data_IF_080541707966
#
_entry.id   IF_080541707966
#
_cell.length_a   1.000
_cell.length_b   1.000
_cell.length_c   1.000
_cell.angle_alpha   90.00
_cell.angle_beta   90.00
_cell.angle_gamma   90.00
#
_symmetry.space_group_name_H-M   'P 1'
#
loop_
_entity.id
_entity.type
_entity.pdbx_description
1 polymer ?
#
# COMPACT_ATOMS: atom_id res chain seq x y z
N UNK A 1 38.63 16.02 -22.11
CA UNK A 1 39.23 14.85 -21.26
C UNK A 1 39.06 14.95 -19.94
N UNK A 2 38.85 16.31 -19.02
CA UNK A 2 37.78 16.89 -17.90
C UNK A 2 36.52 15.97 -17.70
N UNK A 3 35.77 16.43 -18.68
CA UNK A 3 34.26 16.40 -19.07
C UNK A 3 34.39 14.74 -19.17
N UNK A 4 35.14 13.83 -19.44
CA UNK A 4 34.86 12.66 -19.92
C UNK A 4 35.25 12.06 -18.67
N UNK A 5 36.09 12.59 -17.93
CA UNK A 5 36.70 11.85 -16.14
C UNK A 5 35.26 11.97 -15.30
N UNK A 6 34.60 13.44 -15.15
CA UNK A 6 33.55 13.81 -14.59
C UNK A 6 32.38 12.91 -14.70
N UNK A 7 32.00 12.73 -16.03
CA UNK A 7 30.94 11.29 -16.10
C UNK A 7 31.55 9.84 -15.69
N UNK A 8 32.80 9.70 -15.94
CA UNK A 8 32.96 8.50 -15.47
C UNK A 8 32.75 8.46 -13.71
N UNK A 9 33.20 9.37 -13.31
CA UNK A 9 33.71 9.61 -11.94
C UNK A 9 31.78 9.63 -11.37
N UNK A 10 30.69 10.06 -11.81
CA UNK A 10 29.58 10.29 -11.93
C UNK A 10 28.86 8.37 -11.92
N UNK A 11 28.88 7.82 -13.33
CA UNK A 11 28.97 6.87 -13.57
C UNK A 11 28.89 5.62 -12.43
N UNK A 12 30.73 5.59 -12.22
CA UNK A 12 30.88 4.78 -11.30
C UNK A 12 30.27 4.82 -9.80
N UNK A 13 29.99 5.94 -9.53
CA UNK A 13 29.01 6.09 -8.22
C UNK A 13 27.55 6.05 -8.39
N UNK A 14 26.69 6.22 -9.08
CA UNK A 14 25.85 6.00 -9.54
C UNK A 14 25.29 4.46 -9.72
N UNK A 15 26.59 3.81 -9.96
CA UNK A 15 26.63 2.01 -9.92
C UNK A 15 27.07 2.03 -8.81
N UNK A 16 27.87 2.30 -7.60
CA UNK A 16 27.96 1.66 -6.42
C UNK A 16 26.86 2.21 -5.49
N UNK A 17 25.59 3.33 -5.99
CA UNK A 17 24.87 3.11 -4.88
C UNK A 17 23.52 2.36 -5.31
N UNK A 18 23.40 2.28 -6.92
CA UNK A 18 22.89 1.04 -7.12
C UNK A 18 23.34 -0.36 -6.69
N UNK A 19 24.21 -0.60 -6.03
CA UNK A 19 24.34 -1.74 -5.62
C UNK A 19 23.74 -2.32 -4.20
N UNK A 20 23.23 -0.96 -3.25
CA UNK A 20 22.56 -0.77 -1.74
C UNK A 20 21.44 -1.91 -2.26
N UNK A 21 21.33 -2.64 -1.18
CA UNK A 21 20.00 -4.02 -1.15
C UNK A 21 18.86 -3.61 -1.09
N UNK A 22 18.27 -2.06 -1.09
CA UNK A 22 17.47 -1.73 -1.07
C UNK A 22 16.62 -1.43 -3.08
N UNK A 23 18.07 -1.89 -4.04
CA UNK A 23 18.32 -1.84 -5.76
C UNK A 23 18.02 -3.21 -6.26
N UNK A 24 17.62 -4.11 -4.98
CA UNK A 24 17.99 -5.60 -5.68
C UNK A 24 16.55 -5.28 -6.61
N UNK A 25 16.95 -6.53 -7.71
CA UNK A 25 15.66 -7.01 -8.78
C UNK A 25 15.12 -8.23 -8.13
N UNK A 26 14.08 -8.41 -8.47
CA UNK A 26 13.59 -9.41 -8.22
C UNK A 26 13.33 -10.54 -8.80
N UNK A 27 13.83 -12.09 -8.46
CA UNK A 27 14.08 -12.92 -8.58
C UNK A 27 12.66 -13.50 -8.73
N UNK A 28 12.14 -13.99 -10.38
CA UNK A 28 10.61 -14.44 -10.13
C UNK A 28 10.42 -15.59 -11.09
N UNK A 29 10.04 -17.01 -9.79
CA UNK A 29 9.95 -18.37 -10.51
C UNK A 29 8.23 -18.59 -10.38
N UNK A 30 7.47 -17.94 -11.31
CA UNK A 30 5.78 -18.46 -10.92
C UNK A 30 5.55 -19.66 -11.18
N UNK A 31 4.42 -20.01 -11.00
CA UNK A 31 4.16 -21.33 -10.95
C UNK A 31 3.51 -21.64 -12.69
N UNK A 32 3.82 -23.10 -12.94
CA UNK A 32 3.60 -23.46 -14.62
C UNK A 32 2.40 -23.11 -14.98
N UNK A 33 2.28 -22.30 -16.08
CA UNK A 33 0.74 -22.09 -16.65
C UNK A 33 -0.05 -20.82 -15.62
N UNK A 34 0.49 -19.85 -14.76
CA UNK A 34 0.24 -18.92 -14.05
C UNK A 34 -0.73 -17.97 -15.10
N UNK A 35 -2.32 -18.06 -15.33
CA UNK A 35 -2.68 -16.73 -16.52
C UNK A 35 -2.39 -15.55 -16.21
N UNK A 36 -1.94 -15.26 -15.39
CA UNK A 36 -1.42 -13.64 -15.20
C UNK A 36 -0.09 -13.69 -15.36
N UNK A 37 0.59 -14.31 -15.94
CA UNK A 37 2.17 -14.42 -16.36
C UNK A 37 2.33 -14.91 -17.40
N UNK A 38 2.86 -13.89 -18.46
CA UNK A 38 3.03 -14.23 -19.60
C UNK A 38 4.19 -13.26 -19.87
N UNK A 39 5.16 -13.43 -21.18
CA UNK A 39 6.53 -12.95 -21.89
C UNK A 39 7.25 -12.37 -20.79
N UNK A 40 7.49 -13.02 -19.60
CA UNK A 40 8.08 -12.65 -18.50
C UNK A 40 7.54 -11.53 -17.49
N UNK A 41 6.34 -11.30 -17.75
CA UNK A 41 5.58 -10.40 -16.84
C UNK A 41 4.38 -11.11 -16.56
N UNK A 42 3.69 -10.50 -15.32
CA UNK A 42 2.49 -10.54 -15.20
C UNK A 42 1.48 -9.26 -15.57
N UNK A 43 0.18 -9.58 -15.77
CA UNK A 43 -0.35 -8.50 -16.51
C UNK A 43 -1.66 -8.85 -15.72
N UNK A 44 -2.59 -7.17 -15.79
CA UNK A 44 -3.86 -7.17 -15.31
C UNK A 44 -4.64 -8.28 -16.44
N UNK A 45 -6.07 -8.69 -15.99
CA UNK A 45 -6.69 -9.62 -16.82
C UNK A 45 -7.43 -8.44 -17.89
N UNK A 46 -7.65 -7.18 -17.02
CA UNK A 46 -8.43 -6.11 -18.40
C UNK A 46 -7.43 -5.08 -18.91
N UNK A 47 -6.76 -5.35 -19.55
CA UNK A 47 -5.23 -4.22 -20.10
C UNK A 47 -5.77 -2.92 -19.90
N UNK A 48 -4.65 -2.18 -19.26
CA UNK A 48 -4.55 -0.76 -19.18
C UNK A 48 -4.16 -0.18 -20.38
N UNK A 49 -4.80 0.79 -20.73
CA UNK A 49 -4.59 1.84 -22.44
C UNK A 49 -2.83 1.65 -22.26
N UNK A 50 -2.31 1.85 -23.35
CA UNK A 50 -0.81 1.87 -23.30
C UNK A 50 -0.65 3.39 -23.62
N UNK A 51 0.12 4.36 -22.65
CA UNK A 51 0.72 5.61 -22.97
C UNK A 51 1.31 6.05 -24.08
N UNK A 52 1.16 6.65 -25.17
CA UNK A 52 1.84 7.04 -26.39
C UNK A 52 3.22 7.62 -26.04
N UNK A 53 4.33 7.54 -26.80
CA UNK A 53 5.82 8.37 -27.01
C UNK A 53 5.27 9.53 -26.21
N UNK A 54 4.78 10.56 -27.59
CA UNK A 54 4.19 12.06 -27.54
C UNK A 54 3.95 12.12 -25.54
N UNK A 55 2.64 11.65 -25.28
CA UNK A 55 2.42 11.60 -24.09
C UNK A 55 3.24 11.62 -22.76
N UNK A 56 4.22 10.24 -23.29
CA UNK A 56 5.06 10.47 -22.18
C UNK A 56 6.06 11.54 -21.90
N UNK A 57 6.60 12.19 -23.08
CA UNK A 57 7.04 13.35 -22.78
C UNK A 57 6.52 14.73 -22.53
N UNK A 58 5.14 15.25 -22.44
CA UNK A 58 3.73 15.67 -21.72
C UNK A 58 4.00 15.62 -20.29
N UNK A 59 4.03 13.69 -20.01
CA UNK A 59 3.68 13.61 -18.87
C UNK A 59 5.11 13.99 -17.80
N UNK A 60 6.06 13.99 -18.47
CA UNK A 60 7.85 13.91 -17.65
C UNK A 60 7.67 15.94 -17.74
N UNK A 61 7.13 16.32 -18.59
CA UNK A 61 7.32 17.78 -18.61
C UNK A 61 6.34 18.28 -17.42
N UNK A 62 5.15 17.52 -17.38
CA UNK A 62 4.05 18.37 -16.63
C UNK A 62 4.61 17.46 -14.83
N UNK A 63 5.48 16.69 -14.77
CA UNK A 63 6.17 15.87 -13.53
C UNK A 63 7.30 16.63 -13.36
N UNK A 64 8.09 17.38 -14.22
CA UNK A 64 9.31 18.44 -13.74
C UNK A 64 8.71 19.98 -13.26
N UNK A 65 7.69 20.60 -14.55
CA UNK A 65 7.38 21.96 -14.14
C UNK A 65 5.79 22.14 -14.22
N UNK A 66 5.32 21.09 -14.26
CA UNK A 66 4.31 21.39 -13.19
C UNK A 66 3.73 22.24 -12.13
N UNK A 67 2.97 23.25 -12.04
CA UNK A 67 2.73 23.38 -10.88
C UNK A 67 1.59 22.53 -10.24
N UNK A 68 1.43 22.07 -8.90
CA UNK A 68 0.68 21.27 -8.37
C UNK A 68 0.17 22.51 -7.07
N UNK A 69 -0.97 22.86 -7.39
CA UNK A 69 -1.51 23.89 -6.10
C UNK A 69 -1.81 23.35 -4.77
N UNK A 70 -1.52 23.76 -3.74
CA UNK A 70 -1.93 22.83 -2.56
C UNK A 70 -1.71 21.29 -2.15
N UNK A 71 -0.78 20.71 -3.03
CA UNK A 71 -0.22 19.47 -3.34
C UNK A 71 0.25 18.86 -2.06
N UNK A 72 1.22 20.01 -1.23
CA UNK A 72 1.46 20.03 0.13
C UNK A 72 0.46 20.73 1.46
N UNK A 73 0.37 20.22 2.48
CA UNK A 73 0.10 20.86 3.66
C UNK A 73 0.94 22.38 4.12
N UNK A 74 -0.53 23.34 4.53
CA UNK A 74 0.61 24.20 4.40
C UNK A 74 1.24 24.37 6.27
N UNK A 75 0.47 23.25 7.14
CA UNK A 75 0.54 23.18 8.42
C UNK A 75 0.91 21.39 8.77
N UNK A 76 1.44 21.27 9.66
CA UNK A 76 1.70 19.79 10.40
C UNK A 76 0.65 19.01 10.46
N UNK A 77 0.23 18.16 9.40
CA UNK A 77 -0.75 17.39 10.15
C UNK A 77 -1.34 17.14 11.39
N UNK A 78 -2.71 16.86 11.72
CA UNK A 78 -2.40 16.31 13.26
C UNK A 78 -2.91 14.97 13.25
N UNK A 79 -1.60 14.48 14.19
CA UNK A 79 -1.80 13.41 14.58
C UNK A 79 -1.38 13.02 16.17
N UNK A 80 -1.58 11.50 16.28
CA UNK A 80 -1.40 10.91 17.82
C UNK A 80 -0.96 9.51 17.62
N UNK A 81 -0.26 9.20 18.75
CA UNK A 81 0.84 8.42 18.77
C UNK A 81 0.23 7.49 19.90
N UNK A 82 -0.39 6.38 19.33
CA UNK A 82 -0.68 4.89 20.30
C UNK A 82 0.51 4.32 20.78
N UNK A 83 0.71 4.16 21.56
CA UNK A 83 1.70 3.04 21.92
C UNK A 83 1.36 1.58 21.86
N UNK A 84 1.91 1.01 20.61
CA UNK A 84 1.44 -0.23 20.81
C UNK A 84 2.09 -1.09 21.19
N UNK A 85 2.89 -0.96 22.13
CA UNK A 85 3.20 -1.69 23.65
C UNK A 85 2.40 -2.06 24.33
N UNK A 86 1.50 -1.27 24.42
CA UNK A 86 0.47 -1.13 25.78
C UNK A 86 -0.85 -1.71 25.28
N UNK A 87 -1.17 -2.31 23.64
CA UNK A 87 -2.14 -2.87 23.23
C UNK A 87 -2.52 -4.06 24.35
N UNK A 88 -3.76 -4.21 24.87
CA UNK A 88 -4.04 -5.59 25.19
C UNK A 88 -4.33 -6.58 24.12
N UNK A 89 -4.05 -7.80 24.19
CA UNK A 89 -3.76 -8.90 22.60
C UNK A 89 -6.09 -9.27 22.97
N UNK A 90 -6.45 -8.76 24.02
CA UNK A 90 -8.30 -8.45 23.58
C UNK A 90 -8.78 -7.83 22.13
N UNK A 91 -7.39 -6.43 22.84
CA UNK A 91 -8.16 -5.05 21.61
C UNK A 91 -8.52 -5.50 19.94
N UNK A 92 -9.83 -5.28 19.22
CA UNK A 92 -9.82 -5.68 17.76
C UNK A 92 -9.37 -4.24 17.62
N UNK A 93 -8.26 -3.51 16.89
CA UNK A 93 -8.28 -2.16 16.70
C UNK A 93 -7.08 -2.50 15.23
N UNK A 94 -7.81 -1.30 14.52
CA UNK A 94 -6.79 -0.69 13.45
C UNK A 94 -5.85 0.67 13.88
N UNK A 95 -4.97 0.70 13.76
CA UNK A 95 -4.23 2.29 13.62
C UNK A 95 -3.80 2.47 12.55
N UNK A 96 -4.03 3.48 11.42
CA UNK A 96 -3.52 4.15 10.38
C UNK A 96 -2.51 4.60 10.65
N UNK A 97 -1.34 4.25 10.05
CA UNK A 97 0.29 4.78 10.08
C UNK A 97 0.59 5.54 9.14
N UNK A 98 -0.32 6.28 8.64
CA UNK A 98 -0.38 7.03 7.07
C UNK A 98 -0.37 6.38 5.72
N UNK A 99 -0.67 7.19 4.74
CA UNK A 99 -0.66 6.48 3.57
C UNK A 99 -1.12 4.64 3.37
N UNK A 100 -0.55 3.76 2.73
CA UNK A 100 -0.61 2.33 3.16
C UNK A 100 -0.58 1.99 4.53
N UNK A 101 -0.01 2.54 5.08
CA UNK A 101 0.58 1.75 5.96
C UNK A 101 0.08 1.57 7.48
N UNK A 102 -0.42 0.07 8.09
CA UNK A 102 -1.51 -0.34 9.20
C UNK A 102 -0.59 -0.94 10.22
N UNK A 103 -1.03 -0.76 11.23
CA UNK A 103 -0.68 -1.82 12.70
C UNK A 103 -2.26 -2.47 12.78
N UNK A 104 -2.56 -3.88 12.80
CA UNK A 104 -3.88 -4.18 12.96
C UNK A 104 -3.57 -5.48 14.16
N UNK A 105 -4.56 -5.17 15.35
CA UNK A 105 -4.71 -6.71 16.16
C UNK A 105 -6.29 -6.82 16.03
N UNK A 106 -6.17 -8.17 15.88
CA UNK A 106 -7.53 -8.78 15.37
C UNK A 106 -7.52 -10.30 15.84
N UNK A 107 -8.84 -10.36 17.01
CA UNK A 107 -9.08 -11.78 17.55
C UNK A 107 -7.29 -12.28 18.06
N UNK A 108 -6.49 -11.10 19.22
CA UNK A 108 -5.07 -11.80 19.17
C UNK A 108 -3.91 -12.26 18.50
N UNK A 109 -4.18 -11.96 17.55
CA UNK A 109 -3.34 -11.50 16.17
C UNK A 109 -2.93 -9.86 15.75
N UNK A 110 -0.81 -10.12 15.25
CA UNK A 110 -0.67 -8.97 14.46
C UNK A 110 -0.45 -8.67 13.16
N UNK A 111 -0.96 -7.95 12.88
CA UNK A 111 -0.42 -7.51 11.51
C UNK A 111 -0.07 -6.20 11.15
N UNK A 112 1.30 -6.39 10.25
CA UNK A 112 1.36 -4.95 9.68
C UNK A 112 1.54 -4.78 8.23
N UNK A 113 0.74 -4.03 7.86
CA UNK A 113 0.15 -3.89 6.23
C UNK A 113 1.32 -2.50 5.75
N UNK A 114 1.83 -3.05 4.71
CA UNK A 114 3.02 -2.00 3.78
C UNK A 114 3.19 -0.97 4.77
N UNK A 115 4.46 -1.49 5.41
CA UNK A 115 4.90 -0.29 6.66
C UNK A 115 6.06 0.17 5.83
N UNK A 116 6.06 1.36 5.63
CA UNK A 116 6.84 3.03 5.23
C UNK A 116 6.60 3.46 6.21
N UNK A 117 8.31 3.72 7.16
CA UNK A 117 8.46 5.09 8.43
C UNK A 117 9.59 6.13 7.88
N UNK A 118 10.11 5.33 6.54
CA UNK A 118 11.52 6.17 6.00
C UNK A 118 10.69 7.80 5.72
N UNK A 119 11.60 8.74 5.73
CA UNK A 119 11.41 10.15 5.45
C UNK A 119 11.15 10.32 3.60
N UNK A 120 11.19 9.69 3.22
CA UNK A 120 10.67 9.62 1.69
C UNK A 120 9.92 8.19 1.16
N UNK A 121 9.39 8.28 0.27
CA UNK A 121 8.99 7.14 -0.77
C UNK A 121 9.49 6.90 -1.69
N UNK A 122 10.71 7.03 -2.22
CA UNK A 122 11.39 7.32 -3.90
C UNK A 122 12.91 6.64 -3.64
N UNK A 123 13.64 6.00 -4.61
CA UNK A 123 14.72 5.54 -5.16
C UNK A 123 15.70 6.80 -4.85
N UNK A 124 15.49 8.08 -4.82
CA UNK A 124 16.47 9.21 -4.95
C UNK A 124 15.85 9.79 -3.26
N UNK A 125 17.15 10.22 -2.60
CA UNK A 125 17.20 10.89 -1.50
C UNK A 125 16.45 12.41 -1.41
N UNK A 126 15.47 12.48 -0.67
CA UNK A 126 14.55 13.77 -0.81
C UNK A 126 13.59 13.98 -1.69
N UNK A 127 13.26 13.13 -2.51
CA UNK A 127 11.89 13.04 -3.21
C UNK A 127 10.68 12.12 -2.64
N UNK A 128 9.61 12.75 -3.14
CA UNK A 128 8.44 12.19 -2.36
C UNK A 128 8.45 12.22 -0.88
N UNK A 129 9.21 13.20 -0.32
CA UNK A 129 8.81 13.41 1.09
C UNK A 129 8.20 12.96 1.82
N UNK A 130 7.84 12.39 2.92
CA UNK A 130 6.66 12.78 4.29
C UNK A 130 6.13 13.98 4.20
N UNK A 131 4.94 14.44 4.11
CA UNK A 131 4.48 15.45 5.21
C UNK A 131 4.78 15.79 6.81
N UNK A 132 4.66 17.17 6.74
CA UNK A 132 5.29 17.32 8.10
C UNK A 132 3.96 16.67 9.19
N UNK A 133 4.29 15.65 9.75
CA UNK A 133 3.45 15.16 11.17
C UNK A 133 2.53 14.48 10.60
N UNK A 134 3.07 13.06 9.52
CA UNK A 134 2.39 11.85 9.21
C UNK A 134 3.26 10.94 9.29
N UNK A 135 4.32 11.20 9.63
CA UNK A 135 5.55 10.28 10.26
C UNK A 135 5.77 9.98 11.35
N UNK A 136 4.86 9.70 11.81
CA UNK A 136 5.18 8.95 13.83
C UNK A 136 5.21 8.11 13.94
N UNK A 137 5.49 7.22 13.39
CA UNK A 137 6.24 5.92 13.83
C UNK A 137 7.44 5.89 13.39
N UNK A 138 8.47 4.88 14.32
CA UNK A 138 9.47 4.32 13.95
C UNK A 138 9.71 2.72 14.11
N UNK A 139 10.47 1.42 13.41
CA UNK A 139 10.33 0.22 13.83
C UNK A 139 10.49 -0.07 14.98
N UNK A 140 11.43 0.55 16.30
CA UNK A 140 11.11 0.96 17.39
C UNK A 140 9.48 0.85 18.16
N UNK A 141 8.93 1.76 17.90
CA UNK A 141 7.38 1.45 18.34
C UNK A 141 6.46 0.60 17.54
N UNK A 142 7.12 -0.37 16.89
CA UNK A 142 5.86 -1.80 16.68
C UNK A 142 6.51 -2.95 17.69
N UNK A 143 5.71 -3.93 18.39
CA UNK A 143 6.17 -4.81 18.74
C UNK A 143 6.72 -6.10 18.48
N UNK A 144 7.01 -7.50 18.46
CA UNK A 144 6.98 -8.40 17.57
C UNK A 144 5.02 -8.38 17.25
N UNK A 145 5.45 -8.74 15.42
CA UNK A 145 4.12 -9.12 15.20
C UNK A 145 4.25 -10.21 14.75
N UNK A 146 2.77 -11.25 14.68
CA UNK A 146 2.24 -12.41 13.84
C UNK A 146 2.70 -12.33 12.53
N UNK A 147 2.19 -11.85 11.79
CA UNK A 147 2.35 -11.38 10.09
C UNK A 147 2.74 -10.02 9.82
N UNK A 148 3.27 -10.09 8.79
CA UNK A 148 3.67 -8.18 7.86
C UNK A 148 3.31 -9.09 6.25
N UNK A 149 2.61 -8.27 6.32
CA UNK A 149 1.35 -7.95 4.59
C UNK A 149 2.19 -7.20 4.02
N UNK A 150 2.33 -7.61 2.11
CA UNK A 150 2.98 -6.49 1.18
C UNK A 150 2.10 -6.69 0.39
N UNK A 151 1.89 -5.89 -0.10
CA UNK A 151 0.53 -5.41 -1.65
C UNK A 151 1.47 -5.90 -2.93
N UNK A 152 2.27 -5.29 -2.87
CA UNK A 152 3.01 -4.68 -3.98
C UNK A 152 4.32 -4.40 -3.62
N UNK A 153 5.15 -4.40 -4.88
CA UNK A 153 6.78 -3.55 -4.28
C UNK A 153 6.75 -2.45 -4.73
N UNK A 154 6.20 -1.72 -5.12
CA UNK A 154 6.39 -0.38 -4.99
C UNK A 154 7.42 0.47 -3.99
N UNK A 155 8.25 1.93 -3.76
CA UNK A 155 9.03 2.24 -2.88
C UNK A 155 7.66 2.28 -1.77
N UNK A 156 6.15 3.00 -1.66
CA UNK A 156 6.00 3.67 -0.44
C UNK A 156 4.99 2.28 -0.37
N UNK A 157 5.08 0.88 -0.34
CA UNK A 157 4.79 -0.16 0.01
C UNK A 157 5.59 -1.06 0.46
N UNK A 158 6.64 -1.54 -0.04
CA UNK A 158 7.77 -2.07 0.43
C UNK A 158 8.91 -1.13 0.96
N UNK A 159 8.99 -0.88 1.92
CA UNK A 159 10.47 -0.10 2.39
C UNK A 159 11.51 -0.44 2.79
N UNK A 160 12.31 -0.52 2.25
CA UNK A 160 13.78 -1.69 3.05
C UNK A 160 14.19 -1.17 4.18
N UNK A 161 14.45 0.01 4.28
CA UNK A 161 15.40 0.74 5.79
C UNK A 161 13.95 0.35 6.81
N UNK A 162 12.88 0.79 6.64
CA UNK A 162 11.55 0.14 7.92
C UNK A 162 12.08 -1.44 8.07
N UNK A 163 11.85 -2.41 6.90
CA UNK A 163 11.72 -3.59 7.33
C UNK A 163 12.95 -4.04 7.49
N UNK A 164 14.23 -4.06 7.31
CA UNK A 164 15.24 -4.22 7.60
C UNK A 164 15.60 -4.09 9.23
N UNK A 165 14.97 -3.15 9.60
CA UNK A 165 14.75 -2.34 10.77
C UNK A 165 14.07 -3.83 12.28
N UNK A 166 12.76 -3.84 11.06
CA UNK A 166 12.04 -4.60 12.24
C UNK A 166 12.08 -6.31 12.02
N UNK A 167 13.17 -6.59 10.96
CA UNK A 167 13.42 -8.07 10.66
C UNK A 167 13.18 -8.93 11.92
N UNK A 168 14.27 -8.51 13.25
CA UNK A 168 13.64 -9.38 14.77
C UNK A 168 12.84 -9.84 14.84
N UNK A 169 11.50 -8.56 14.94
CA UNK A 169 9.92 -8.83 14.94
C UNK A 169 9.03 -9.05 14.72
N UNK A 170 9.46 -9.97 12.87
CA UNK A 170 8.44 -10.08 12.23
C UNK A 170 8.40 -11.75 12.36
N UNK A 171 7.78 -12.57 12.69
CA UNK A 171 7.10 -14.00 12.56
C UNK A 171 7.13 -14.29 10.94
N UNK A 172 5.73 -14.02 10.80
CA UNK A 172 5.44 -14.45 9.44
C UNK A 172 5.45 -13.44 8.13
N UNK A 173 5.78 -14.07 7.11
CA UNK A 173 5.52 -12.50 5.56
C UNK A 173 5.02 -13.55 4.84
N UNK A 174 3.94 -12.75 4.69
CA UNK A 174 2.89 -13.12 3.81
C UNK A 174 2.70 -11.55 2.45
N UNK A 175 3.07 -12.64 1.19
CA UNK A 175 3.13 -11.41 0.29
C UNK A 175 2.47 -12.06 -1.58
N UNK A 176 2.58 -11.32 -2.23
CA UNK A 176 2.37 -12.13 -3.28
C UNK A 176 3.55 -12.56 -4.42
N UNK A 177 3.35 -13.35 -5.51
CA UNK A 177 4.45 -13.80 -5.95
C UNK A 177 5.08 -13.16 -6.76
N UNK A 178 6.42 -13.73 -6.00
CA UNK A 178 8.01 -12.50 -6.54
C UNK A 178 8.06 -12.05 -5.83
N UNK A 179 7.34 -11.28 -4.91
CA UNK A 179 8.02 -9.82 -3.79
C UNK A 179 8.78 -10.59 -2.94
N UNK A 180 8.68 -11.95 -2.22
CA UNK A 180 9.31 -12.43 -1.65
C UNK A 180 10.69 -12.65 -1.92
N UNK A 181 10.90 -12.86 -3.24
CA UNK A 181 12.21 -12.78 -3.38
C UNK A 181 12.97 -11.29 -3.19
N UNK A 182 12.48 -10.66 -2.87
CA UNK A 182 13.31 -9.28 -2.43
C UNK A 182 13.61 -9.23 -0.74
N UNK A 183 12.42 -9.97 -0.16
CA UNK A 183 13.12 -10.52 1.74
C UNK A 183 14.37 -11.31 1.64
N UNK A 184 14.18 -12.52 0.76
CA UNK A 184 15.22 -13.91 0.34
C UNK A 184 16.83 -12.75 0.41
N UNK A 185 16.57 -11.89 -0.66
CA UNK A 185 17.96 -10.88 -0.92
C UNK A 185 18.17 -9.89 0.18
N UNK A 186 17.36 -9.58 1.21
CA UNK A 186 17.70 -9.00 2.15
C UNK A 186 17.97 -10.13 3.24
N UNK A 187 18.12 -11.14 3.14
CA UNK A 187 18.42 -11.92 3.90
C UNK A 187 17.40 -12.53 5.75
N UNK A 188 16.15 -12.33 4.92
CA UNK A 188 15.06 -12.50 5.94
C UNK A 188 15.46 -14.48 5.66
N UNK A 189 15.09 -15.21 6.59
CA UNK A 189 14.65 -16.49 6.44
C UNK A 189 13.74 -16.96 5.58
N UNK A 190 13.69 -17.77 4.86
CA UNK A 190 13.11 -18.19 3.60
C UNK A 190 11.85 -19.09 3.87
N UNK A 191 11.92 -19.82 5.34
CA UNK A 191 10.83 -20.29 6.14
C UNK A 191 9.83 -19.76 6.38
N UNK A 192 9.88 -18.11 6.54
CA UNK A 192 9.49 -17.17 7.37
C UNK A 192 8.67 -16.58 6.27
N UNK A 193 8.63 -17.04 4.83
CA UNK A 193 7.80 -16.17 3.70
C UNK A 193 6.87 -17.03 3.32
N UNK A 194 5.96 -16.82 2.94
CA UNK A 194 4.92 -17.23 1.45
C UNK A 194 4.80 -16.00 0.91
N UNK A 195 4.48 -16.74 -0.43
CA UNK A 195 4.02 -16.03 -1.41
C UNK A 195 2.17 -16.36 -1.59
N UNK A 196 1.60 -15.88 -2.08
CA UNK A 196 0.50 -16.22 -2.83
C UNK A 196 0.34 -15.36 -4.12
N UNK A 197 -0.65 -16.61 -5.38
CA UNK A 197 -1.59 -16.01 -6.52
C UNK A 197 -2.49 -15.52 -5.83
N UNK A 198 -3.49 -14.78 -6.90
CA UNK A 198 -4.64 -14.06 -6.45
C UNK A 198 -6.08 -15.79 -6.21
N UNK A 199 -6.43 -15.11 -5.40
CA UNK A 199 -7.70 -16.13 -4.37
C UNK A 199 -6.58 -17.31 -3.99
N UNK A 200 -5.46 -17.21 -3.89
CA UNK A 200 -4.72 -18.11 -2.90
C UNK A 200 -5.67 -17.57 -1.30
N UNK A 201 -5.29 -18.58 -0.29
CA UNK A 201 -5.93 -18.40 0.83
C UNK A 201 -4.20 -18.77 1.70
N UNK A 202 -4.08 -18.67 2.87
CA UNK A 202 -3.16 -18.96 3.82
C UNK A 202 -4.45 -19.38 4.88
N UNK A 203 -4.18 -20.70 5.33
CA UNK A 203 -5.28 -21.00 6.57
C UNK A 203 -4.41 -21.11 8.23
N UNK A 204 -4.75 -19.97 8.78
CA UNK A 204 -3.91 -20.03 10.28
C UNK A 204 -4.93 -19.86 11.40
N UNK A 205 -4.08 -20.35 12.29
CA UNK A 205 -4.79 -20.56 13.62
C UNK A 205 -5.99 -19.00 13.44
N UNK A 206 -7.10 -19.32 13.87
CA UNK A 206 -8.09 -18.07 13.56
C UNK A 206 -8.05 -17.58 13.13
N UNK A 207 -7.63 -17.02 11.89
CA UNK A 207 -7.68 -16.07 10.58
C UNK A 207 -7.34 -17.22 9.64
N UNK A 208 -7.86 -16.65 8.57
CA UNK A 208 -7.75 -16.55 7.01
C UNK A 208 -6.68 -15.75 6.74
N UNK A 209 -5.71 -15.98 6.05
CA UNK A 209 -5.21 -14.37 4.93
C UNK A 209 -6.32 -14.82 3.78
N UNK A 210 -6.53 -14.18 3.05
CA UNK A 210 -6.52 -14.45 1.81
C UNK A 210 -5.65 -13.24 0.59
N UNK A 211 -5.09 -13.88 -0.85
CA UNK A 211 -4.54 -12.41 -1.36
C UNK A 211 -5.08 -12.66 -2.26
N UNK A 212 -5.58 -11.21 -2.69
CA UNK A 212 -6.90 -11.36 -3.63
C UNK A 212 -6.39 -9.77 -4.61
N UNK A 213 -7.16 -10.36 -5.75
CA UNK A 213 -6.73 -9.15 -7.30
C UNK A 213 -6.73 -7.28 -7.11
N UNK A 214 -6.14 -7.32 -7.48
CA UNK A 214 -6.18 -5.54 -7.62
C UNK A 214 -5.82 -5.11 -9.04
N UNK A 215 -6.18 -4.09 -9.48
CA UNK A 215 -6.22 -3.35 -10.91
C UNK A 215 -4.41 -2.76 -10.53
N UNK A 216 -3.57 -3.09 -10.62
CA UNK A 216 -2.57 -2.39 -10.10
C UNK A 216 -0.91 -2.65 -11.08
N UNK A 217 0.10 -2.26 -10.85
CA UNK A 217 1.00 -2.83 -11.47
C UNK A 217 2.17 -3.12 -10.91
N UNK A 218 3.51 -3.77 -11.15
CA UNK A 218 4.79 -3.80 -10.03
C UNK A 218 6.06 -2.66 -10.54
N UNK A 219 6.95 -2.49 -9.83
CA UNK A 219 8.28 -2.09 -10.07
C UNK A 219 8.84 -0.72 -9.73
N UNK A 220 10.45 -1.34 -9.07
CA UNK A 220 11.04 -0.40 -8.40
C UNK A 220 12.52 0.08 -9.15
N UNK A 221 12.55 -0.26 -10.43
CA UNK A 221 13.84 0.28 -11.35
C UNK A 221 13.32 0.31 -12.89
N UNK A 222 13.61 0.33 -13.54
CA UNK A 222 13.42 0.02 -15.27
C UNK A 222 12.84 -1.22 -15.81
N UNK A 223 12.32 -2.16 -14.52
CA UNK A 223 11.66 -3.02 -15.15
C UNK A 223 10.30 -2.95 -14.26
N UNK A 224 9.18 -3.26 -15.13
CA UNK A 224 8.34 -3.39 -14.34
C UNK A 224 7.37 -4.60 -14.40
N UNK A 225 6.21 -4.79 -13.59
CA UNK A 225 5.81 -6.13 -13.78
C UNK A 225 6.28 -7.65 -13.41
N UNK A 226 7.49 -7.77 -13.22
CA UNK A 226 8.17 -8.88 -12.55
C UNK A 226 7.77 -9.91 -11.96
N UNK A 227 7.09 -8.59 -10.22
CA UNK A 227 6.04 -10.06 -9.27
C UNK A 227 4.73 -9.44 -9.51
N UNK A 228 4.01 -10.38 -8.34
CA UNK A 228 2.49 -10.16 -8.68
C UNK A 228 2.65 -8.86 -7.44
N UNK A 229 0.96 -8.05 -8.01
CA UNK A 229 0.50 -6.89 -7.16
C UNK A 229 -0.67 -7.57 -6.27
N UNK A 230 -1.80 -7.40 -5.25
CA UNK A 230 -2.62 -7.43 -5.08
C UNK A 230 -3.51 -6.70 -3.57
N UNK A 231 -3.90 -7.32 -3.10
CA UNK A 231 -4.69 -6.64 -1.52
C UNK A 231 -4.68 -8.16 -1.03
N UNK A 232 -5.46 -8.25 0.30
CA UNK A 232 -5.68 -9.01 1.20
C UNK A 232 -7.01 -8.88 2.14
N UNK A 233 -7.38 -10.24 2.32
CA UNK A 233 -8.49 -9.95 3.40
C UNK A 233 -8.08 -10.91 4.32
N UNK A 234 -8.07 -10.60 5.76
CA UNK A 234 -8.55 -11.16 7.09
C UNK A 234 -9.80 -11.58 7.21
N UNK A 235 -9.97 -12.97 7.16
CA UNK A 235 -11.29 -13.48 7.74
C UNK A 235 -10.83 -14.30 9.37
N UNK A 236 -11.61 -13.54 10.09
CA UNK A 236 -11.79 -14.68 11.30
C UNK A 236 -13.20 -14.83 11.59
N UNK A 237 -12.90 -15.91 12.78
CA UNK A 237 -14.56 -16.36 13.21
C UNK A 237 -15.78 -14.67 13.67
N UNK A 238 -15.26 -14.09 13.86
CA UNK A 238 -16.26 -12.87 14.69
C UNK A 238 -15.78 -11.80 13.22
N UNK A 239 -14.68 -11.31 12.09
CA UNK A 239 -14.74 -10.06 11.68
C UNK A 239 -14.02 -10.43 10.47
N UNK A 240 -14.29 -9.63 9.33
CA UNK A 240 -13.91 -9.38 7.91
C UNK A 240 -13.62 -8.28 7.78
N UNK A 241 -11.71 -8.05 7.35
CA UNK A 241 -11.28 -7.28 6.84
C UNK A 241 -10.91 -6.97 5.88
N UNK A 242 -11.32 -6.16 4.91
CA UNK A 242 -10.23 -6.11 3.52
C UNK A 242 -9.06 -4.90 3.34
N UNK A 243 -8.23 -5.46 2.83
CA UNK A 243 -7.05 -4.74 2.83
C UNK A 243 -6.28 -4.27 1.43
N UNK A 244 -7.10 -3.11 1.01
CA UNK A 244 -7.33 -3.05 -0.52
C UNK A 244 -5.75 -3.08 -1.43
N UNK A 245 -4.78 -2.55 -1.18
CA UNK A 245 -3.71 -2.16 -1.52
C UNK A 245 -3.49 -1.15 -2.01
N UNK A 246 -2.97 -0.99 -3.60
CA UNK A 246 -3.48 -0.11 -4.58
C UNK A 246 -3.93 -0.72 -6.00
N UNK A 247 -5.25 0.29 -6.49
CA UNK A 247 -6.21 -0.55 -7.39
C UNK A 247 -6.62 0.20 -7.83
N UNK A 248 -7.29 0.47 -9.33
CA UNK A 248 -7.86 1.00 -10.49
C UNK A 248 -9.18 0.54 -10.52
N UNK A 249 -10.71 0.74 -10.52
CA UNK A 249 -11.81 0.40 -10.44
C UNK A 249 -11.92 -0.83 -11.42
N UNK A 250 -12.51 -1.78 -10.84
CA UNK A 250 -13.07 -2.78 -11.85
C UNK A 250 -13.87 -4.15 -11.62
N UNK A 251 -14.08 -5.03 -11.96
CA UNK A 251 -15.30 -5.84 -11.35
C UNK A 251 -14.48 -7.24 -10.57
N UNK A 252 -13.32 -6.99 -10.07
CA UNK A 252 -12.82 -8.12 -8.83
C UNK A 252 -13.20 -7.51 -7.71
N UNK A 253 -13.84 -6.50 -7.24
CA UNK A 253 -14.37 -5.96 -6.12
C UNK A 253 -15.69 -7.16 -6.21
N UNK A 254 -16.60 -6.79 -7.08
CA UNK A 254 -18.14 -7.14 -6.80
C UNK A 254 -17.60 -9.26 -6.73
N UNK A 255 -16.52 -9.71 -7.83
CA UNK A 255 -16.13 -11.07 -7.99
C UNK A 255 -15.85 -11.51 -5.93
N UNK A 256 -14.46 -10.31 -5.11
CA UNK A 256 -14.06 -10.57 -4.16
C UNK A 256 -15.38 -10.77 -3.08
N UNK A 257 -16.26 -9.79 -3.27
CA UNK A 257 -17.72 -10.17 -2.49
C UNK A 257 -18.40 -11.26 -2.24
N UNK A 258 -19.12 -11.50 -4.01
CA UNK A 258 -19.46 -12.98 -4.22
C UNK A 258 -18.74 -13.55 -3.58
N UNK A 259 -17.70 -13.82 -3.51
CA UNK A 259 -16.39 -15.53 -3.53
C UNK A 259 -16.70 -15.47 -1.68
N UNK A 260 -16.20 -14.53 -1.39
CA UNK A 260 -16.39 -14.21 0.65
C UNK A 260 -17.17 -13.84 1.36
N UNK A 261 -18.68 -13.00 0.88
CA UNK A 261 -19.26 -12.72 1.55
C UNK A 261 -19.26 -11.19 2.14
N UNK A 262 -19.04 -10.07 1.56
CA UNK A 262 -18.70 -9.10 2.08
C UNK A 262 -17.55 -8.45 2.98
N UNK A 263 -17.64 -7.66 3.66
CA UNK A 263 -16.59 -7.22 4.79
C UNK A 263 -17.33 -6.55 6.23
N UNK A 264 -16.94 -6.51 7.00
CA UNK A 264 -17.17 -5.26 8.38
C UNK A 264 -16.26 -3.94 8.01
N UNK A 265 -15.49 -3.96 7.51
CA UNK A 265 -14.24 -2.86 7.61
C UNK A 265 -13.40 -3.00 6.00
N UNK A 266 -13.31 -2.35 5.47
CA UNK A 266 -12.64 -2.27 3.88
C UNK A 266 -11.29 -0.88 4.08
N UNK A 267 -10.25 -1.12 4.17
CA UNK A 267 -9.53 -0.56 3.54
C UNK A 267 -9.49 -0.19 2.02
N UNK A 268 -9.76 0.91 1.95
CA UNK A 268 -9.35 1.38 0.25
C UNK A 268 -8.94 2.74 0.29
N UNK A 269 -7.69 2.90 -1.38
CA UNK A 269 -6.88 3.73 -1.57
C UNK A 269 -8.42 4.87 -1.91
N UNK A 270 -7.95 5.79 -1.99
CA UNK A 270 -8.77 7.41 -2.32
C UNK A 270 -7.90 8.27 -2.37
N UNK A 271 -6.21 8.30 -3.17
CA UNK A 271 -5.21 9.09 -3.19
C UNK A 271 -4.67 8.78 -4.66
N UNK A 272 -3.75 9.92 -4.50
CA UNK A 272 -2.84 9.51 -6.01
C UNK A 272 -3.65 9.30 -7.23
N UNK A 273 -4.96 9.63 -7.48
CA UNK A 273 -5.46 9.53 -8.38
C UNK A 273 -5.01 10.96 -10.14
N UNK A 274 -5.22 10.52 -10.93
CA UNK A 274 -4.70 11.68 -12.21
C UNK A 274 -5.38 11.17 -13.25
N UNK A 275 -5.95 11.79 -14.15
CA UNK A 275 -6.70 11.42 -15.28
C UNK A 275 -5.21 10.57 -16.45
N UNK A 276 -4.33 10.96 -16.02
CA UNK A 276 -3.45 10.31 -17.25
C UNK A 276 -3.13 8.56 -16.30
N UNK A 277 -3.41 8.55 -15.53
CA UNK A 277 -3.28 6.81 -15.16
C UNK A 277 -4.64 6.81 -13.66
N UNK A 278 -5.88 6.28 -14.70
CA UNK A 278 -7.22 6.29 -14.49
C UNK A 278 -7.66 5.00 -14.20
N UNK A 279 -6.70 3.94 -14.83
CA UNK A 279 -6.70 2.64 -14.52
C UNK A 279 -5.87 1.92 -13.49
N UNK A 280 -5.17 2.26 -12.82
CA UNK A 280 -4.19 2.21 -11.48
C UNK A 280 -4.57 2.68 -10.05
N UNK A 281 -5.06 4.05 -10.07
CA UNK A 281 -5.58 4.52 -8.40
C UNK A 281 -7.28 4.95 -8.84
N UNK A 282 -7.98 4.42 -7.86
CA UNK A 282 -9.31 5.14 -7.95
C UNK A 282 -9.22 6.10 -7.43
N UNK A 283 -10.35 7.43 -8.24
CA UNK A 283 -11.15 8.77 -7.60
C UNK A 283 -11.86 7.80 -6.54
N UNK A 284 -12.22 9.35 -5.32
CA UNK A 284 -12.52 9.22 -3.79
C UNK A 284 -14.37 8.34 -4.71
N UNK A 285 -14.62 8.77 -5.53
CA UNK A 285 -15.98 8.16 -6.35
C UNK A 285 -16.34 6.61 -6.45
N UNK A 286 -15.14 6.59 -7.16
CA UNK A 286 -14.82 4.75 -7.41
C UNK A 286 -14.48 3.94 -6.25
N UNK A 287 -13.72 4.63 -5.44
CA UNK A 287 -13.10 4.07 -4.30
C UNK A 287 -14.89 4.05 -2.85
N UNK A 288 -15.97 4.76 -3.54
CA UNK A 288 -16.95 4.74 -2.60
C UNK A 288 -18.19 3.90 -3.23
N UNK A 289 -17.60 2.76 -4.84
CA UNK A 289 -18.54 2.53 -5.25
C UNK A 289 -17.78 1.40 -5.19
N UNK A 290 -16.44 1.15 -5.02
CA UNK A 290 -15.45 -0.46 -5.15
C UNK A 290 -16.51 -0.87 -3.50
N UNK A 291 -16.23 0.16 -2.59
CA UNK A 291 -16.94 -0.58 -1.44
C UNK A 291 -18.38 -1.00 -1.20
N UNK A 292 -18.98 -0.22 -2.32
CA UNK A 292 -20.40 -0.56 -2.32
C UNK A 292 -20.51 -2.13 -2.93
N UNK A 293 -19.74 -2.30 -4.01
CA UNK A 293 -19.15 -3.29 -4.87
C UNK A 293 -18.51 -4.50 -3.69
N UNK A 294 -18.18 -4.02 -2.74
CA UNK A 294 -16.92 -5.15 -1.78
C UNK A 294 -18.12 -5.77 -0.57
N UNK A 295 -19.38 -5.00 -0.67
CA UNK A 295 -20.29 -4.91 0.58
C UNK A 295 -20.19 -4.58 1.88
N UNK A 296 -18.95 -3.66 1.82
CA UNK A 296 -18.41 -2.97 2.84
C UNK A 296 -19.62 -2.62 3.77
N UNK A 297 -19.55 -2.64 5.31
CA UNK A 297 -20.30 -1.85 6.44
C UNK A 297 -19.80 -0.79 6.77
N UNK A 298 -18.62 -0.68 6.44
CA UNK A 298 -17.45 0.30 6.92
C UNK A 298 -16.38 0.48 6.10
N UNK A 299 -15.88 1.59 5.98
CA UNK A 299 -14.75 2.11 4.70
C UNK A 299 -13.55 3.09 5.57
N UNK A 300 -12.49 2.45 5.24
CA UNK A 300 -11.10 3.68 6.16
C UNK A 300 -10.42 3.71 5.09
N UNK A 301 -10.59 4.86 4.08
CA UNK A 301 -9.85 5.38 3.39
C UNK A 301 -8.15 5.54 3.42
N UNK A 302 -7.13 4.92 2.47
CA UNK A 302 -5.93 4.94 2.52
C UNK A 302 -5.57 5.81 1.23
N UNK A 303 -3.95 5.52 0.92
CA UNK A 303 -2.93 5.99 0.11
C UNK A 303 -3.37 7.46 0.12
N UNK A 304 -3.26 8.47 0.80
CA UNK A 304 -3.31 9.75 1.32
C UNK A 304 -2.92 10.62 2.07
N UNK A 305 -2.31 11.46 2.45
CA UNK A 305 -1.93 12.50 4.01
C UNK A 305 -0.70 11.92 3.74
N UNK A 306 0.56 11.54 3.34
CA UNK A 306 1.48 11.13 3.83
C UNK A 306 2.49 11.70 2.71
N UNK A 307 2.32 10.90 1.59
CA UNK A 307 3.24 11.75 0.51
C UNK A 307 2.37 12.38 -0.85
N UNK A 308 3.35 12.90 -1.90
CA UNK A 308 2.59 13.84 -2.91
C UNK A 308 3.18 12.84 -4.15
N UNK A 309 2.46 12.12 -4.37
CA UNK A 309 2.47 11.11 -5.82
C UNK A 309 1.57 11.76 -6.80
N UNK A 310 0.79 12.10 -6.69
CA UNK A 310 -0.10 12.83 -7.68
C UNK A 310 -0.36 14.16 -7.66
N UNK A 311 -1.39 14.49 -9.03
CA UNK A 311 -1.49 16.27 -8.85
C UNK A 311 -2.54 16.76 -8.75
N UNK A 312 -3.12 16.47 -7.27
CA UNK A 312 -4.21 17.17 -6.47
C UNK A 312 -3.67 17.09 -5.53
N UNK A 313 -4.87 18.28 -4.95
CA UNK A 313 -4.10 18.85 -3.78
C UNK A 313 -4.36 17.50 -2.23
N UNK A 314 -3.32 18.05 -1.27
CA UNK A 314 -3.46 17.08 -0.38
C UNK A 314 -4.71 16.37 0.36
N UNK A 315 -5.56 17.18 0.67
CA UNK A 315 -6.70 17.18 1.61
C UNK A 315 -7.65 16.76 0.34
N UNK A 316 -7.87 16.37 -1.20
CA UNK A 316 -8.68 16.17 -2.01
C UNK A 316 -9.55 15.32 -1.97
N UNK A 317 -8.76 14.09 -1.55
CA UNK A 317 -9.30 12.64 -1.14
C UNK A 317 -10.01 12.55 -0.17
N UNK A 318 -9.79 13.54 0.58
CA UNK A 318 -10.59 13.47 1.84
C UNK A 318 -11.70 13.97 2.06
N UNK A 319 -11.69 15.03 1.46
CA UNK A 319 -12.88 15.63 0.99
C UNK A 319 -13.72 15.11 0.10
N UNK A 320 -13.45 14.31 -0.87
CA UNK A 320 -14.84 14.13 -1.80
C UNK A 320 -14.81 12.66 -1.76
N UNK A 321 -14.43 11.90 -0.71
CA UNK A 321 -14.76 10.84 -0.43
C UNK A 321 -15.90 10.89 0.57
N UNK A 322 -15.29 11.95 1.36
CA UNK A 322 -16.83 12.49 2.22
C UNK A 322 -17.98 12.37 1.91
N UNK A 323 -17.84 13.26 0.93
CA UNK A 323 -18.90 13.52 -0.31
C UNK A 323 -19.51 12.41 -0.92
N UNK A 324 -18.66 11.71 -1.55
CA UNK A 324 -18.95 10.49 -2.01
C UNK A 324 -19.82 9.65 -0.77
N UNK A 325 -19.38 9.45 0.13
CA UNK A 325 -20.37 8.26 1.57
C UNK A 325 -21.33 9.00 1.74
N UNK A 326 -21.83 10.19 1.45
CA UNK A 326 -22.87 10.56 1.59
C UNK A 326 -24.18 10.01 0.68
N UNK A 327 -25.05 9.29 1.89
CA UNK A 327 -26.14 8.42 1.37
C UNK A 327 -26.02 6.88 0.97
N UNK A 328 -24.35 6.61 1.80
CA UNK A 328 -24.25 5.04 1.12
C UNK A 328 -24.73 4.51 2.47
N UNK A 329 -24.89 2.94 1.98
CA UNK A 329 -25.37 2.07 2.98
C UNK A 329 -23.63 1.88 4.40
N UNK A 330 -23.08 2.25 3.87
CA UNK A 330 -21.30 2.19 4.56
C UNK A 330 -21.13 3.12 5.66
N UNK A 331 -20.53 2.84 6.57
CA UNK A 331 -19.85 4.10 7.54
C UNK A 331 -18.21 4.57 7.20
N UNK A 332 -18.38 5.76 6.89
CA UNK A 332 -16.82 6.40 6.63
C UNK A 332 -16.25 6.15 7.67
N UNK A 333 -15.20 6.20 8.05
CA UNK A 333 -14.19 6.29 9.12
C UNK A 333 -12.85 6.93 9.04
N UNK A 334 -12.43 7.99 9.58
CA UNK A 334 -11.75 9.19 8.91
C UNK A 334 -10.46 9.17 10.51
N UNK A 335 -10.34 8.53 10.30
CA UNK A 335 -9.30 8.79 11.48
C UNK A 335 -8.22 9.52 11.74
N UNK A 336 -7.54 10.66 12.32
CA UNK A 336 -6.16 10.99 12.41
C UNK A 336 -5.00 10.01 12.38
N UNK A 337 -3.41 10.13 11.58
CA UNK A 337 -2.63 9.03 11.49
C UNK A 337 -2.34 8.54 13.03
N UNK A 338 -2.64 7.42 13.46
CA UNK A 338 -2.18 6.83 14.74
C UNK A 338 -3.06 7.31 16.00
N UNK A 339 -4.56 7.44 15.42
CA UNK A 339 -5.21 7.55 15.96
C UNK A 339 -5.92 6.13 16.34
N UNK A 340 -6.31 5.45 17.43
CA UNK A 340 -7.28 4.14 17.42
C UNK A 340 -8.93 3.39 17.06
N UNK A 341 -8.88 2.65 15.59
CA UNK A 341 -9.99 2.45 15.22
C UNK A 341 -10.31 1.44 15.79
N UNK A 342 -11.08 1.37 16.48
CA UNK A 342 -11.77 0.18 17.16
C UNK A 342 -12.88 -0.26 16.27
N UNK A 343 -12.79 -1.74 15.97
CA UNK A 343 -12.68 -2.38 14.75
C UNK A 343 -14.71 -3.17 15.36
N UNK A 344 -14.53 -3.78 16.63
CA UNK A 344 -16.15 -3.97 17.59
C UNK A 344 -16.60 -2.54 17.83
N UNK A 345 -16.46 -1.49 17.36
CA UNK A 345 -17.28 -0.56 17.79
C UNK A 345 -17.75 0.35 16.62
N UNK A 346 -19.22 0.17 16.29
CA UNK A 346 -19.49 0.71 14.81
C UNK A 346 -20.11 2.07 15.65
N UNK A 347 -20.04 2.81 16.41
CA UNK A 347 -20.46 3.91 17.09
C UNK A 347 -19.37 5.12 17.07
N UNK A 348 -18.00 4.75 17.14
CA UNK A 348 -16.98 5.58 16.92
C UNK A 348 -17.19 6.50 15.90
N UNK A 349 -17.04 7.53 16.44
CA UNK A 349 -17.23 9.45 15.59
C UNK A 349 -15.54 9.27 15.26
N UNK A 350 -15.41 9.84 14.18
CA UNK A 350 -14.29 10.76 13.60
C UNK A 350 -14.76 12.43 13.11
N UNK A 351 -13.36 12.91 13.59
CA UNK A 351 -13.39 14.14 13.31
C UNK A 351 -12.70 14.23 11.75
N UNK A 352 -13.71 15.37 11.22
CA UNK A 352 -12.74 16.12 9.75
C UNK A 352 -11.21 16.46 10.18
N UNK A 353 -10.51 16.13 9.81
CA UNK A 353 -9.36 16.79 10.80
C UNK A 353 -8.44 17.66 9.47
N UNK A 354 -8.62 17.55 8.06
CA UNK A 354 -7.89 18.23 7.00
C UNK A 354 -8.03 19.82 6.61
#
# INVERSE_FOLDING_TARGET
>A
MLLLLVLVVIAVAIYGWLKQPQYVSPEVKPQPKNPLFRDGAFHNPVARPTVSSQNRIALLYRFLFGKDVGALPDTRLPSEKTDLHQLSKADNVIIWMGHSSYFIQLEGKTFLLDPVFSDNASPVPRTNIAFKGSNVYSPEDVPEIDYLLITHDHWDHLDYPTLNALRGKIRRIVTLTGVGSYFVKWGFPQESITEGDWFSCLKESGVDIHVLPTQHFSGRLLKHNQTLWGSFALITPQYRLYLGGDSGYGLHYKEIAKRLGGFDIAILECGQYDRDWPHVHMTPEESAQAASDLQAKAVLPSHNSKFKLAHHRWNDPLERISQASENQSWRLMTPRIGERVQVDNPQQIFSQWW
#
